data_IF_817035815587
#
_entry.id   IF_817035815587
#
_cell.length_a   1.000
_cell.length_b   1.000
_cell.length_c   1.000
_cell.angle_alpha   90.00
_cell.angle_beta   90.00
_cell.angle_gamma   90.00
#
_symmetry.space_group_name_H-M   'P 1'
#
loop_
_entity.id
_entity.type
_entity.pdbx_description
1 polymer ?
#
# COMPACT_ATOMS: atom_id res chain seq x y z
N UNK A 1 -18.50 -6.65 -1.86
CA UNK A 1 -17.18 -7.89 -2.60
C UNK A 1 -15.95 -7.56 -1.74
N UNK A 2 -15.52 -8.97 -1.04
CA UNK A 2 -14.27 -8.22 -0.48
C UNK A 2 -12.83 -8.22 -1.58
N UNK A 3 -12.70 -6.55 -1.53
CA UNK A 3 -11.31 -6.74 -2.22
C UNK A 3 -10.07 -7.45 -2.02
N UNK A 4 -9.85 -8.31 -2.62
CA UNK A 4 -9.26 -9.30 -2.52
C UNK A 4 -7.25 -8.65 -3.02
N UNK A 5 -6.42 -7.93 -2.01
CA UNK A 5 -5.31 -7.72 -2.67
C UNK A 5 -4.00 -8.51 -2.31
N UNK A 6 -3.34 -8.57 -3.49
CA UNK A 6 -1.92 -9.28 -3.15
C UNK A 6 -1.15 -8.67 -3.32
N UNK A 7 0.08 -8.82 -2.17
CA UNK A 7 0.85 -8.37 -1.60
C UNK A 7 2.02 -8.73 -1.37
N UNK A 8 3.41 -8.36 -1.68
CA UNK A 8 4.53 -9.20 -1.96
C UNK A 8 4.80 -9.31 -0.39
N UNK A 9 5.37 -10.57 -0.75
CA UNK A 9 5.87 -10.83 1.16
C UNK A 9 7.61 -10.57 1.22
N UNK A 10 7.63 -9.94 2.16
CA UNK A 10 9.01 -10.12 2.71
C UNK A 10 9.17 -11.53 2.74
N UNK A 11 10.88 -11.97 2.15
CA UNK A 11 11.53 -13.07 1.85
C UNK A 11 11.76 -13.57 3.31
N UNK A 12 12.55 -12.12 3.74
CA UNK A 12 12.51 -12.75 5.70
C UNK A 12 11.79 -13.12 6.23
N UNK A 13 10.63 -12.26 6.52
CA UNK A 13 9.91 -12.82 7.50
C UNK A 13 8.55 -13.38 7.37
N UNK A 14 7.99 -13.53 5.68
CA UNK A 14 6.79 -13.72 5.32
C UNK A 14 5.79 -13.18 5.29
N UNK A 15 6.00 -11.76 5.89
CA UNK A 15 4.57 -11.00 6.12
C UNK A 15 4.74 -10.32 4.72
N UNK A 16 3.83 -9.95 4.93
CA UNK A 16 3.74 -8.30 3.32
C UNK A 16 4.54 -7.10 3.40
N UNK A 17 5.39 -6.82 2.85
CA UNK A 17 6.64 -5.86 2.89
C UNK A 17 6.23 -4.40 2.98
N UNK A 18 4.91 -4.31 3.06
CA UNK A 18 4.47 -2.99 3.76
C UNK A 18 4.56 -2.55 5.22
N UNK A 19 5.06 -3.74 5.98
CA UNK A 19 4.41 -3.92 6.94
C UNK A 19 6.54 -2.74 7.52
N UNK A 20 7.31 -3.65 6.96
CA UNK A 20 8.71 -2.92 6.56
C UNK A 20 8.44 -1.07 6.61
N UNK A 21 7.77 -0.60 6.09
CA UNK A 21 7.27 0.26 5.86
C UNK A 21 5.81 1.13 6.54
N UNK A 22 6.07 0.40 7.53
CA UNK A 22 4.57 0.94 8.55
C UNK A 22 3.65 1.45 8.23
N UNK A 23 3.29 0.60 6.88
CA UNK A 23 1.72 1.07 6.68
C UNK A 23 1.14 -0.48 6.63
N UNK A 24 0.05 -0.52 7.10
CA UNK A 24 -1.07 -1.61 6.88
C UNK A 24 -2.10 -1.82 6.29
N UNK A 25 -2.96 -2.92 5.75
CA UNK A 25 -3.72 -3.47 4.77
C UNK A 25 -4.74 -1.97 4.29
N UNK A 26 -5.23 -1.62 5.44
CA UNK A 26 -6.16 -0.75 5.55
C UNK A 26 -6.20 0.79 4.70
N UNK A 27 -4.99 1.26 4.95
CA UNK A 27 -4.39 2.05 4.72
C UNK A 27 -3.84 2.01 2.57
N UNK A 28 -3.10 0.67 2.39
CA UNK A 28 -3.45 0.31 1.07
C UNK A 28 -4.95 -0.15 0.68
N UNK A 29 -5.99 -0.04 1.08
CA UNK A 29 -7.66 -0.63 0.73
C UNK A 29 -8.06 0.99 0.67
N UNK A 30 -7.39 2.03 1.57
CA UNK A 30 -7.69 3.34 1.39
C UNK A 30 -7.65 4.25 0.05
N UNK A 31 -5.96 3.76 -0.19
CA UNK A 31 -5.09 4.40 -1.08
C UNK A 31 -5.44 3.73 -2.88
N UNK A 32 -5.76 2.66 -2.81
CA UNK A 32 -6.69 1.80 -3.81
C UNK A 32 -8.04 2.01 -4.16
N UNK A 33 -9.22 2.45 -3.41
CA UNK A 33 -10.12 3.09 -3.31
C UNK A 33 -9.74 4.44 -3.82
N UNK A 34 -8.68 5.60 -3.15
CA UNK A 34 -8.74 6.91 -3.61
C UNK A 34 -7.61 6.89 -4.71
N UNK A 35 -7.18 6.73 -5.57
CA UNK A 35 -6.13 7.13 -6.21
C UNK A 35 -6.44 8.17 -6.61
N UNK A 36 -4.77 8.95 -7.16
CA UNK A 36 -5.20 10.41 -7.00
C UNK A 36 -4.27 11.61 -5.97
N UNK A 37 -4.62 10.90 -4.50
CA UNK A 37 -4.49 11.75 -3.59
C UNK A 37 -2.89 11.81 -3.11
N UNK A 38 -2.59 12.83 -2.98
CA UNK A 38 -0.90 13.11 -2.61
C UNK A 38 -1.43 13.37 -1.09
N UNK A 39 -0.96 12.24 -0.14
CA UNK A 39 -1.28 12.58 1.30
C UNK A 39 -0.14 12.11 2.32
N UNK A 40 0.23 12.77 3.22
CA UNK A 40 1.17 12.64 4.56
C UNK A 40 0.78 10.98 4.68
N UNK A 41 1.67 10.06 4.78
CA UNK A 41 1.89 8.57 4.99
C UNK A 41 1.95 8.66 6.43
N UNK A 42 2.29 7.67 7.75
CA UNK A 42 3.03 7.45 8.48
C UNK A 42 4.58 7.62 8.78
N UNK A 43 5.37 8.02 9.98
CA UNK A 43 6.37 8.38 10.36
C UNK A 43 6.67 9.60 9.17
N UNK A 44 6.32 10.42 8.15
CA UNK A 44 6.60 11.26 7.47
C UNK A 44 6.89 10.98 5.97
N UNK A 45 6.32 9.82 5.64
CA UNK A 45 6.39 9.25 4.52
C UNK A 45 5.42 9.75 3.57
N UNK A 46 5.37 9.92 2.39
CA UNK A 46 4.72 10.25 1.80
C UNK A 46 3.62 9.09 0.82
N UNK A 47 2.88 8.93 0.76
CA UNK A 47 1.83 7.75 -0.18
C UNK A 47 1.55 8.87 -1.68
N UNK A 48 1.99 8.29 -2.88
CA UNK A 48 1.74 8.84 -4.11
C UNK A 48 0.71 7.62 -4.79
N UNK A 49 -0.16 7.64 -4.46
CA UNK A 49 -1.27 6.50 -5.27
C UNK A 49 -1.30 6.90 -6.89
N UNK A 50 -0.64 6.83 -7.22
CA UNK A 50 -0.12 6.61 -8.88
C UNK A 50 -1.04 5.41 -9.73
N UNK A 51 -2.00 5.54 -10.56
CA UNK A 51 -2.01 4.49 -11.41
C UNK A 51 -0.85 3.90 -11.93
N UNK A 52 -0.13 2.69 -11.84
CA UNK A 52 0.24 2.51 -12.66
C UNK A 52 -0.58 1.11 -13.36
N UNK A 53 -0.75 2.12 -14.66
CA UNK A 53 -0.86 1.02 -15.78
C UNK A 53 0.28 0.33 -15.97
N UNK A 54 0.03 -0.91 -15.61
CA UNK A 54 1.37 -2.18 -16.35
C UNK A 54 1.34 -1.92 -17.48
N UNK A 55 1.95 -1.90 -18.32
CA UNK A 55 2.48 -2.42 -19.62
C UNK A 55 2.80 -4.20 -20.01
#
# INVERSE_FOLDING_TARGET
>A
MPMHFRYYLDPETGYPHIYKHGVDEKEIEHILLNLGEDRPGRDGSRINALHMHTF
#
